data_IF_286583974873
#
_entry.id   IF_286583974873
#
_cell.length_a   1.000
_cell.length_b   1.000
_cell.length_c   1.000
_cell.angle_alpha   90.00
_cell.angle_beta   90.00
_cell.angle_gamma   90.00
#
_symmetry.space_group_name_H-M   'P 1'
#
loop_
_entity.id
_entity.type
_entity.pdbx_description
1 polymer ?
#
# COMPACT_ATOMS: atom_id res chain seq x y z
N UNK A 1 32.68 30.76 -13.95
CA UNK A 1 32.01 29.57 -14.06
C UNK A 1 32.99 27.90 -13.45
N UNK A 2 34.08 27.82 -13.55
CA UNK A 2 34.68 27.21 -12.88
C UNK A 2 34.64 26.84 -11.45
N UNK A 3 34.75 28.59 -10.78
CA UNK A 3 33.92 28.23 -9.09
C UNK A 3 33.16 27.65 -9.08
N UNK A 4 31.86 27.56 -9.51
CA UNK A 4 30.30 26.84 -9.35
C UNK A 4 30.58 25.20 -9.70
N UNK A 5 31.63 25.08 -10.78
CA UNK A 5 31.86 23.22 -10.97
C UNK A 5 32.87 22.80 -9.82
N UNK A 6 33.90 23.75 -9.31
CA UNK A 6 34.51 23.24 -8.10
C UNK A 6 34.03 22.93 -6.69
N UNK A 7 32.13 23.76 -6.63
CA UNK A 7 32.06 23.73 -5.66
C UNK A 7 31.06 22.77 -5.63
N UNK A 8 30.86 22.20 -6.81
CA UNK A 8 29.71 21.15 -7.24
C UNK A 8 30.42 19.78 -7.08
N UNK A 9 31.82 19.42 -7.29
CA UNK A 9 32.35 18.21 -6.97
C UNK A 9 33.15 18.16 -5.95
N UNK A 10 33.48 19.65 -5.08
CA UNK A 10 33.67 19.04 -3.92
C UNK A 10 32.48 18.61 -2.65
N UNK A 11 31.32 18.82 -2.88
CA UNK A 11 29.83 18.38 -2.64
C UNK A 11 29.24 17.10 -2.74
N UNK A 12 29.91 16.35 -4.11
CA UNK A 12 29.73 15.24 -4.74
C UNK A 12 31.10 14.45 -3.89
N UNK A 13 32.81 14.43 -3.76
CA UNK A 13 33.53 13.81 -2.93
C UNK A 13 33.49 13.91 -1.75
N UNK A 14 32.82 14.63 -0.97
CA UNK A 14 32.35 14.47 0.80
C UNK A 14 31.39 13.40 1.45
N UNK A 15 30.35 12.78 0.56
CA UNK A 15 29.42 11.80 1.06
C UNK A 15 29.23 10.75 0.03
N UNK A 16 29.98 9.93 -0.16
CA UNK A 16 29.87 8.60 -0.39
C UNK A 16 30.77 7.12 0.34
N UNK A 17 31.34 7.51 1.58
CA UNK A 17 31.67 6.50 2.31
C UNK A 17 30.32 6.21 3.00
N UNK A 18 29.07 6.03 2.50
CA UNK A 18 28.03 5.15 3.01
C UNK A 18 28.00 3.85 2.00
N UNK A 19 28.24 2.92 2.17
CA UNK A 19 28.22 1.47 1.51
C UNK A 19 27.38 1.87 0.74
N UNK A 20 26.89 1.87 -0.71
CA UNK A 20 25.55 1.86 -1.59
C UNK A 20 25.25 0.59 -1.45
N UNK A 21 24.81 0.06 -0.24
CA UNK A 21 23.67 -1.20 0.50
C UNK A 21 22.94 -0.48 0.94
N UNK A 22 22.97 0.33 1.14
CA UNK A 22 21.41 1.25 1.81
C UNK A 22 20.67 1.35 0.94
N UNK A 23 20.61 1.50 -0.34
CA UNK A 23 19.61 1.78 -0.94
C UNK A 23 18.73 0.67 -1.55
N UNK A 24 19.28 -0.75 -0.76
CA UNK A 24 18.58 -1.88 -0.96
C UNK A 24 17.79 -2.40 0.08
N UNK A 25 17.20 -1.28 0.94
CA UNK A 25 15.75 -2.14 1.68
C UNK A 25 14.71 -0.70 1.23
N UNK A 26 13.73 -1.57 1.10
CA UNK A 26 12.59 -2.40 1.23
C UNK A 26 11.81 -3.14 0.32
N UNK A 27 11.96 -2.67 -0.98
CA UNK A 27 11.41 -3.46 -2.37
C UNK A 27 10.73 -4.92 -2.43
N UNK A 28 12.06 -5.58 -1.85
CA UNK A 28 11.73 -7.10 -1.02
C UNK A 28 11.31 -7.21 -0.06
N UNK A 29 10.70 -6.03 0.55
CA UNK A 29 9.77 -6.58 1.58
C UNK A 29 8.29 -6.29 1.43
N UNK A 30 8.05 -5.64 0.10
CA UNK A 30 6.75 -5.33 -0.49
C UNK A 30 5.74 -6.88 -1.15
N UNK A 31 7.02 -7.43 -1.38
CA UNK A 31 7.22 -8.86 -2.08
C UNK A 31 6.51 -10.17 -1.05
N UNK A 32 7.12 -9.62 0.01
CA UNK A 32 7.00 -10.84 1.09
C UNK A 32 5.75 -11.26 1.78
N UNK A 33 4.91 -10.06 1.63
CA UNK A 33 3.34 -10.13 1.60
C UNK A 33 2.98 -10.94 0.04
N UNK A 34 3.39 -11.10 -0.80
CA UNK A 34 3.31 -11.59 -1.91
C UNK A 34 2.56 -13.05 -1.68
N UNK A 35 1.31 -13.56 -1.88
CA UNK A 35 0.93 -15.19 -1.68
C UNK A 35 1.99 -15.92 -2.46
N UNK A 36 2.46 -17.32 -2.10
CA UNK A 36 4.13 -18.19 -3.26
C UNK A 36 2.79 -18.90 -4.16
N UNK A 37 1.99 -18.78 -4.06
CA UNK A 37 1.16 -18.84 -5.83
C UNK A 37 0.80 -17.63 -6.52
N UNK A 38 0.87 -16.39 -5.94
CA UNK A 38 1.43 -15.14 -7.37
C UNK A 38 2.85 -15.65 -7.96
N UNK A 39 2.18 -16.17 -8.77
CA UNK A 39 4.03 -16.83 -10.07
C UNK A 39 4.04 -15.13 -10.02
N UNK A 40 5.32 -15.68 -10.97
CA UNK A 40 6.10 -14.87 -11.79
C UNK A 40 4.82 -14.01 -12.77
N UNK A 41 4.22 -12.99 -12.52
CA UNK A 41 3.39 -12.84 -13.58
C UNK A 41 3.45 -12.67 -15.40
N UNK A 42 3.30 -13.91 -16.05
CA UNK A 42 3.29 -14.19 -17.08
C UNK A 42 5.01 -14.57 -17.55
N UNK A 43 6.21 -14.22 -16.74
CA UNK A 43 7.07 -14.38 -17.43
C UNK A 43 8.00 -15.77 -17.19
N UNK A 44 7.80 -16.51 -17.68
CA UNK A 44 8.18 -17.71 -18.24
C UNK A 44 8.40 -18.42 -19.46
N UNK A 45 9.86 -18.12 -19.90
CA UNK A 45 10.38 -17.82 -21.26
C UNK A 45 10.43 -18.99 -22.10
N UNK A 46 9.74 -19.60 -21.73
CA UNK A 46 9.37 -20.39 -22.94
C UNK A 46 7.56 -20.74 -23.14
N UNK A 47 7.04 -20.41 -23.46
CA UNK A 47 5.70 -19.76 -23.70
C UNK A 47 5.53 -19.89 -25.38
N UNK A 48 5.17 -20.78 -26.06
CA UNK A 48 4.55 -20.68 -27.26
C UNK A 48 3.77 -19.93 -27.78
N UNK A 49 3.95 -18.94 -28.59
CA UNK A 49 3.04 -17.62 -29.39
C UNK A 49 2.06 -17.54 -29.59
N UNK A 50 1.01 -18.12 -28.57
CA UNK A 50 -0.15 -17.87 -28.63
C UNK A 50 -1.11 -16.39 -28.52
N UNK A 51 -1.86 -16.15 -29.39
CA UNK A 51 -2.40 -14.47 -28.72
C UNK A 51 -2.85 -14.41 -27.72
N UNK A 52 -2.38 -13.70 -26.77
CA UNK A 52 -2.81 -12.99 -25.61
C UNK A 52 -4.15 -12.72 -26.03
N UNK A 53 -4.49 -13.87 -24.89
CA UNK A 53 -5.91 -13.59 -24.33
C UNK A 53 -5.78 -12.33 -23.19
N UNK A 54 -6.38 -11.59 -23.72
CA UNK A 54 -6.07 -10.14 -22.92
C UNK A 54 -6.90 -10.31 -21.23
N UNK A 55 -5.77 -11.39 -20.33
CA UNK A 55 -5.77 -12.35 -19.45
C UNK A 55 -5.58 -11.32 -18.09
N UNK A 56 -5.72 -9.85 -18.21
CA UNK A 56 -6.20 -9.25 -17.05
C UNK A 56 -7.78 -10.04 -16.48
N UNK A 57 -7.43 -10.80 -16.08
CA UNK A 57 -8.58 -11.24 -14.97
C UNK A 57 -9.00 -10.17 -14.10
N UNK A 58 -9.97 -9.63 -14.24
CA UNK A 58 -10.52 -8.79 -13.47
C UNK A 58 -10.65 -8.82 -11.70
N UNK A 59 -9.21 -9.02 -10.80
CA UNK A 59 -8.98 -9.50 -9.81
C UNK A 59 -9.80 -8.38 -9.02
N UNK A 60 -10.69 -8.32 -7.88
CA UNK A 60 -11.10 -7.07 -7.32
C UNK A 60 -10.33 -6.81 -6.27
N UNK A 61 -9.76 -5.73 -6.45
CA UNK A 61 -8.58 -4.97 -5.33
C UNK A 61 -8.67 -5.31 -3.90
N UNK A 62 -7.68 -6.87 -3.37
CA UNK A 62 -7.67 -7.17 -2.27
C UNK A 62 -7.28 -6.34 -0.85
N UNK A 63 -7.64 -4.90 -0.94
CA UNK A 63 -7.45 -3.96 -0.11
C UNK A 63 -8.70 -4.12 0.69
N UNK A 64 -8.44 -4.29 2.53
CA UNK A 64 -9.26 -4.23 3.19
C UNK A 64 -8.86 -2.79 4.33
N UNK A 65 -10.09 -1.58 4.21
CA UNK A 65 -9.89 -0.11 4.86
C UNK A 65 -9.70 -0.53 6.46
N UNK A 66 -8.91 -0.30 7.16
CA UNK A 66 -8.93 -0.32 8.77
C UNK A 66 -9.18 1.40 9.24
N UNK A 67 -10.35 1.63 9.88
CA UNK A 67 -11.18 2.59 10.17
C UNK A 67 -10.91 3.07 11.62
N UNK A 68 -10.12 3.93 12.05
CA UNK A 68 -10.58 4.04 13.73
C UNK A 68 -11.35 4.85 13.98
N UNK A 69 -12.18 4.25 15.22
CA UNK A 69 -13.89 4.75 15.40
C UNK A 69 -13.95 6.35 15.05
N UNK A 70 -13.04 7.04 16.24
CA UNK A 70 -13.23 8.40 15.45
C UNK A 70 -13.09 8.76 14.18
N UNK A 71 -13.07 8.42 13.26
CA UNK A 71 -12.63 8.63 12.15
C UNK A 71 -13.86 7.94 11.08
N UNK A 72 -14.80 7.17 11.76
CA UNK A 72 -15.92 6.79 10.82
C UNK A 72 -16.57 7.80 10.56
N UNK A 73 -16.89 8.99 10.75
CA UNK A 73 -17.43 10.02 10.18
C UNK A 73 -16.68 10.65 9.14
N UNK A 74 -15.86 11.03 9.00
CA UNK A 74 -14.81 11.35 7.96
C UNK A 74 -14.96 10.55 6.90
N UNK A 75 -14.75 9.28 7.33
CA UNK A 75 -14.35 7.98 6.13
C UNK A 75 -15.87 8.06 5.51
N UNK A 76 -16.98 8.41 6.43
CA UNK A 76 -18.57 7.78 5.49
C UNK A 76 -18.44 8.87 4.54
N UNK A 77 -18.26 9.86 5.33
CA UNK A 77 -18.06 11.46 4.26
C UNK A 77 -17.54 11.59 2.77
N UNK A 78 -16.47 11.08 2.83
CA UNK A 78 -15.64 10.36 1.77
C UNK A 78 -15.93 9.30 0.80
N UNK A 79 -16.61 8.34 1.60
CA UNK A 79 -17.57 7.03 0.87
C UNK A 79 -18.90 7.56 0.06
N UNK A 80 -19.24 8.51 0.61
CA UNK A 80 -20.59 9.30 -0.06
C UNK A 80 -20.12 10.37 -1.14
N UNK A 81 -19.15 10.65 -2.00
CA UNK A 81 -18.62 11.08 -3.13
C UNK A 81 -18.59 10.08 -3.64
N UNK A 82 -18.18 8.70 -3.21
CA UNK A 82 -18.13 7.89 -4.53
C UNK A 82 -19.07 7.64 -5.27
N UNK A 83 -18.90 6.68 -6.84
CA UNK A 83 -19.94 5.86 -6.92
C UNK A 83 -20.43 4.72 -6.19
N UNK A 84 -21.97 4.29 -6.02
CA UNK A 84 -22.63 3.25 -5.67
C UNK A 84 -21.39 1.90 -6.03
N UNK A 85 -21.08 1.92 -7.06
CA UNK A 85 -20.37 0.34 -7.47
C UNK A 85 -18.95 0.34 -6.85
N UNK A 86 -18.51 1.61 -6.99
CA UNK A 86 -16.80 1.67 -6.34
C UNK A 86 -17.01 1.51 -4.92
N UNK A 87 -17.78 2.03 -4.14
CA UNK A 87 -18.44 2.14 -2.76
C UNK A 87 -18.55 0.90 -2.22
N UNK A 88 -19.23 -0.13 -3.00
CA UNK A 88 -19.51 -1.40 -2.56
C UNK A 88 -18.85 -2.49 -2.83
N UNK A 89 -17.54 -2.11 -3.94
CA UNK A 89 -16.62 -3.30 -3.70
C UNK A 89 -15.73 -2.93 -2.50
N UNK A 90 -15.49 -1.48 -1.86
CA UNK A 90 -14.66 -1.63 -0.74
C UNK A 90 -15.05 -2.46 0.23
N UNK A 91 -13.96 -2.86 0.78
CA UNK A 91 -13.89 -3.59 2.39
C UNK A 91 -13.54 -3.24 3.01
N UNK A 92 -13.93 -2.52 4.32
CA UNK A 92 -13.37 -1.95 5.24
C UNK A 92 -13.78 -1.99 6.52
N UNK A 93 -13.43 -1.98 8.37
CA UNK A 93 -13.90 -2.65 9.20
C UNK A 93 -13.61 -1.40 10.42
N UNK A 94 -14.36 -1.24 11.43
CA UNK A 94 -13.81 0.15 12.74
C UNK A 94 -13.24 -0.96 13.46
N UNK A 95 -12.22 -0.11 13.97
CA UNK A 95 -11.38 -0.67 15.24
C UNK A 95 -11.35 0.34 16.45
N UNK A 96 -11.52 -0.38 17.37
CA UNK A 96 -10.77 0.76 18.76
C UNK A 96 -9.64 0.07 18.45
N UNK A 97 -8.39 1.03 18.45
CA UNK A 97 -7.07 0.83 18.39
C UNK A 97 -6.40 0.97 20.22
N UNK A 98 -7.52 1.62 20.85
CA UNK A 98 -7.39 1.03 22.21
C UNK A 98 -7.50 -0.37 22.92
N UNK A 99 -8.46 -1.11 22.41
CA UNK A 99 -8.75 -2.22 23.14
C UNK A 99 -8.50 -3.09 22.01
N UNK A 100 -8.62 -3.26 20.79
CA UNK A 100 -8.34 -4.14 19.47
C UNK A 100 -9.40 -4.72 19.24
N UNK A 101 -10.80 -4.10 19.83
CA UNK A 101 -12.20 -4.62 19.22
C UNK A 101 -12.37 -4.12 17.91
N UNK A 102 -13.06 -5.22 16.93
CA UNK A 102 -13.27 -4.73 15.76
C UNK A 102 -14.74 -5.28 15.43
N UNK A 103 -15.21 -4.26 14.20
CA UNK A 103 -16.83 -4.37 13.92
C UNK A 103 -16.67 -3.87 12.19
N UNK A 104 -18.17 -4.29 11.66
CA UNK A 104 -17.80 -4.17 10.12
C UNK A 104 -18.05 -2.84 10.01
N UNK A 105 -18.84 -1.95 10.54
CA UNK A 105 -19.34 -0.87 10.21
C UNK A 105 -19.38 0.49 11.43
N UNK A 106 -19.19 -0.45 12.68
CA UNK A 106 -19.16 0.08 14.12
C UNK A 106 -18.58 -0.25 15.17
N UNK A 107 -17.73 0.05 15.96
CA UNK A 107 -17.45 -0.97 17.38
C UNK A 107 -17.96 -0.46 18.28
N UNK A 108 -18.24 -1.14 19.31
CA UNK A 108 -18.92 -1.09 20.89
C UNK A 108 -17.67 -1.51 21.61
N UNK A 109 -17.26 -0.83 22.19
CA UNK A 109 -16.09 -0.94 23.90
C UNK A 109 -16.04 0.13 24.47
N UNK A 110 -15.41 -0.70 25.82
CA UNK A 110 -16.01 0.33 26.83
C UNK A 110 -15.22 1.88 26.58
N UNK A 111 -14.09 1.85 25.64
CA UNK A 111 -13.44 2.88 25.63
C UNK A 111 -14.36 4.39 25.33
N UNK A 112 -15.06 4.39 24.91
CA UNK A 112 -15.69 5.24 24.41
C UNK A 112 -16.71 6.02 25.39
N UNK A 113 -16.77 5.44 27.11
CA UNK A 113 -17.35 5.39 27.84
C UNK A 113 -16.19 6.30 28.59
N UNK A 114 -15.23 6.30 28.23
CA UNK A 114 -14.17 6.96 29.17
C UNK A 114 -14.19 8.63 28.76
N UNK A 115 -14.32 9.12 28.28
CA UNK A 115 -14.22 10.31 27.70
C UNK A 115 -15.26 11.31 28.58
#
# INVERSE_FOLDING_TARGET
MDELISRIDAVLDESDDESLDDWQYSWSDAMRWHPGDAGTYGVEEDQPDAELDGGWDWNPDPQIHVIPAEQVPEWTAWLATLAEAERAEMQWYVVCFQCGVVGDRSVTCECENLQ
#
